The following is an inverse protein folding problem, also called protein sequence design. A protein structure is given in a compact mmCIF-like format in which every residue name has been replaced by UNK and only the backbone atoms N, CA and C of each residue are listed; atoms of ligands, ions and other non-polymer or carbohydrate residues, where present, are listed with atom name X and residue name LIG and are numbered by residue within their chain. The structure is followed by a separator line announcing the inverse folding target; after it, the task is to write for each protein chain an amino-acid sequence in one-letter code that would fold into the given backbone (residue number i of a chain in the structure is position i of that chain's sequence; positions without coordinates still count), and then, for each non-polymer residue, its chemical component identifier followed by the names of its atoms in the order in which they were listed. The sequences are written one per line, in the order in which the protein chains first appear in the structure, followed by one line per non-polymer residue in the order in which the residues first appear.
data_IF_505687373829
#
_entry.id   IF_505687373829
#
_cell.length_a   1.000
_cell.length_b   1.000
_cell.length_c   1.000
_cell.angle_alpha   90.00
_cell.angle_beta   90.00
_cell.angle_gamma   90.00
#
_symmetry.space_group_name_H-M   'P 1'
#
loop_
_entity.id
_entity.type
_entity.pdbx_description
1 polymer ?
#
# COMPACT_ATOMS: atom_id res chain seq x y z
N UNK A 1 19.67 26.51 -16.75
CA UNK A 1 19.98 24.70 -17.08
C UNK A 1 19.01 23.96 -16.64
N UNK A 2 19.20 22.85 -17.65
CA UNK A 2 18.01 21.97 -17.02
C UNK A 2 18.13 20.98 -16.16
N UNK A 3 17.40 21.02 -14.87
CA UNK A 3 17.49 20.38 -13.77
C UNK A 3 16.80 18.62 -14.55
N UNK A 4 16.24 18.53 -15.45
CA UNK A 4 15.60 16.73 -16.05
C UNK A 4 17.69 16.22 -16.12
N UNK A 5 18.08 17.00 -16.55
CA UNK A 5 19.50 16.30 -17.38
C UNK A 5 20.63 16.65 -16.64
N UNK A 6 20.66 17.21 -15.23
CA UNK A 6 21.47 17.41 -14.27
C UNK A 6 21.17 15.88 -13.44
N UNK A 7 19.91 15.66 -13.38
CA UNK A 7 19.02 14.65 -12.51
C UNK A 7 19.71 13.19 -13.68
N UNK A 8 19.39 13.23 -14.72
CA UNK A 8 20.28 12.08 -15.18
C UNK A 8 21.15 12.09 -15.50
N UNK A 9 22.40 12.91 -15.55
CA UNK A 9 24.15 13.24 -15.10
C UNK A 9 24.03 12.43 -14.11
N UNK A 10 23.70 12.74 -13.22
CA UNK A 10 23.96 12.30 -11.52
C UNK A 10 23.59 10.96 -11.57
N UNK A 11 22.07 10.40 -12.21
CA UNK A 11 22.01 8.94 -12.78
C UNK A 11 22.69 8.00 -13.36
N UNK A 12 23.69 8.57 -14.31
CA UNK A 12 24.60 7.96 -14.92
C UNK A 12 26.32 7.73 -14.25
N UNK A 13 26.53 8.65 -13.26
CA UNK A 13 27.60 8.33 -12.47
C UNK A 13 27.50 7.13 -11.40
N UNK A 14 27.84 5.87 -11.85
CA UNK A 14 28.59 4.85 -10.74
C UNK A 14 28.50 4.94 -9.30
N UNK A 15 29.09 5.91 -9.03
CA UNK A 15 29.41 5.87 -7.91
C UNK A 15 28.59 6.48 -6.79
N UNK A 16 27.53 7.36 -7.60
CA UNK A 16 26.38 7.46 -6.90
C UNK A 16 25.28 6.09 -6.21
N UNK A 17 25.77 5.00 -7.14
CA UNK A 17 24.93 3.61 -7.05
C UNK A 17 25.81 3.07 -5.99
N UNK A 18 27.21 2.89 -6.45
CA UNK A 18 27.76 1.81 -4.64
C UNK A 18 28.67 2.31 -4.05
N UNK A 19 28.83 3.72 -3.93
CA UNK A 19 29.29 3.92 -2.50
C UNK A 19 28.54 4.27 -1.44
N UNK A 20 29.27 3.80 -0.39
CA UNK A 20 28.21 3.70 1.14
C UNK A 20 27.61 4.65 1.24
N UNK A 21 26.33 4.24 1.40
CA UNK A 21 25.13 5.10 1.79
C UNK A 21 24.69 5.49 -0.09
N UNK A 22 25.18 5.20 -1.12
CA UNK A 22 24.14 5.53 -1.83
C UNK A 22 22.98 4.72 -2.54
N UNK A 23 22.70 4.92 -3.76
CA UNK A 23 21.41 4.66 -4.41
C UNK A 23 21.08 3.31 -3.65
N UNK A 24 21.48 2.35 -4.12
CA UNK A 24 21.48 0.72 -3.71
C UNK A 24 20.93 0.38 -2.44
N UNK A 25 21.92 1.52 -1.39
CA UNK A 25 21.88 1.03 -0.17
C UNK A 25 20.44 1.93 0.37
N UNK A 26 20.45 3.02 0.14
CA UNK A 26 19.11 3.63 0.55
C UNK A 26 17.78 3.10 -0.40
N UNK A 27 18.24 2.10 -1.64
CA UNK A 27 17.13 1.63 -1.88
C UNK A 27 16.63 0.26 -1.18
N UNK A 28 17.83 -0.38 -0.60
CA UNK A 28 17.61 -1.55 0.26
C UNK A 28 16.58 -1.41 1.67
N UNK A 29 17.07 0.03 2.44
CA UNK A 29 16.45 0.49 3.41
C UNK A 29 15.07 1.42 2.78
N UNK A 30 15.06 1.67 1.80
CA UNK A 30 13.77 2.08 1.80
C UNK A 30 12.27 1.19 1.55
N UNK A 31 12.79 -0.14 0.75
CA UNK A 31 12.19 -1.50 0.69
C UNK A 31 11.55 -2.52 1.88
N UNK A 32 13.12 -2.17 2.72
CA UNK A 32 12.93 -3.30 4.05
C UNK A 32 11.85 -2.35 4.88
N UNK A 33 11.94 -1.02 5.24
CA UNK A 33 11.03 -0.28 5.58
C UNK A 33 9.55 -0.46 5.17
N UNK A 34 9.27 0.07 4.27
CA UNK A 34 8.13 -0.30 3.22
C UNK A 34 7.63 -1.91 3.47
N UNK A 35 8.11 -2.93 3.44
CA UNK A 35 7.79 -4.06 3.89
C UNK A 35 6.94 -4.37 4.74
N UNK A 36 7.83 -3.70 5.76
CA UNK A 36 7.64 -4.00 7.60
C UNK A 36 6.21 -3.35 7.70
N UNK A 37 6.13 -1.69 7.28
CA UNK A 37 4.91 -0.59 7.80
C UNK A 37 3.69 -1.77 6.95
N UNK A 38 3.97 -2.12 5.46
CA UNK A 38 2.89 -2.91 5.18
C UNK A 38 2.28 -3.97 5.72
N UNK A 39 3.23 -4.97 6.14
CA UNK A 39 2.73 -6.03 7.00
C UNK A 39 2.53 -5.98 8.25
N UNK A 40 3.09 -4.62 9.04
CA UNK A 40 2.39 -4.20 10.19
C UNK A 40 0.89 -4.30 9.88
N UNK A 41 0.80 -2.95 8.98
CA UNK A 41 -0.64 -2.68 8.55
C UNK A 41 -1.75 -3.89 8.28
N UNK A 42 -0.84 -4.64 7.14
CA UNK A 42 -1.62 -6.34 7.00
C UNK A 42 -2.33 -6.79 8.21
N UNK A 43 -1.08 -7.03 9.29
CA UNK A 43 -1.67 -7.52 10.77
C UNK A 43 -2.47 -7.23 11.24
N UNK A 44 -2.45 -5.73 11.32
CA UNK A 44 -3.84 -4.82 12.16
C UNK A 44 -5.15 -5.06 10.99
N UNK A 45 -5.47 -4.50 9.78
CA UNK A 45 -6.43 -4.44 9.31
C UNK A 45 -6.57 -5.38 8.45
N UNK A 46 -6.13 -6.63 8.46
CA UNK A 46 -6.76 -7.57 7.50
C UNK A 46 -7.96 -8.75 8.64
N UNK A 47 -7.18 -8.91 9.48
CA UNK A 47 -8.19 -9.26 11.05
C UNK A 47 -9.02 -8.67 11.06
N UNK A 48 -9.14 -7.34 11.26
CA UNK A 48 -10.47 -6.04 11.30
C UNK A 48 -11.27 -6.59 10.69
N UNK A 49 -10.91 -5.91 9.09
CA UNK A 49 -11.58 -5.70 8.25
C UNK A 49 -12.63 -7.20 7.94
N UNK A 50 -11.62 -8.40 7.88
CA UNK A 50 -12.59 -9.23 7.87
C UNK A 50 -13.53 -9.97 8.33
N UNK A 51 -12.87 -9.91 10.08
CA UNK A 51 -13.76 -9.64 10.91
C UNK A 51 -15.36 -9.02 10.59
N UNK A 52 -15.09 -7.93 10.71
CA UNK A 52 -16.17 -7.05 10.41
C UNK A 52 -17.03 -7.09 8.62
N UNK A 53 -16.15 -7.73 8.16
CA UNK A 53 -16.88 -7.76 6.85
C UNK A 53 -17.52 -9.28 7.04
N UNK A 54 -17.39 -10.21 7.86
CA UNK A 54 -17.74 -11.16 7.72
C UNK A 54 -19.47 -11.30 8.67
N UNK A 55 -19.31 -10.47 10.03
CA UNK A 55 -19.97 -10.16 10.89
C UNK A 55 -21.34 -9.38 10.39
N UNK A 56 -20.83 -8.37 8.86
CA UNK A 56 -22.27 -7.89 8.28
C UNK A 56 -22.27 -6.41 8.96
N UNK A 57 -22.10 -6.13 10.23
CA UNK A 57 -22.55 -5.22 11.01
C UNK A 57 -21.27 -4.29 11.34
N UNK A 58 -21.93 -2.76 11.77
CA UNK A 58 -20.73 -1.91 12.27
C UNK A 58 -19.63 -1.39 11.48
N UNK A 59 -19.10 -2.45 10.17
CA UNK A 59 -17.89 -2.61 9.34
C UNK A 59 -17.94 -0.79 8.84
N UNK A 60 -18.69 -0.28 8.65
CA UNK A 60 -18.54 1.04 7.81
C UNK A 60 -18.12 2.47 8.42
N UNK A 61 -18.81 2.07 9.91
CA UNK A 61 -18.22 3.06 10.27
C UNK A 61 -16.56 2.99 10.87
N UNK A 62 -16.23 1.96 11.27
CA UNK A 62 -15.02 1.80 11.55
C UNK A 62 -14.13 1.96 10.08
N UNK A 63 -14.71 2.05 8.85
CA UNK A 63 -14.02 2.40 7.92
C UNK A 63 -13.57 3.62 7.81
N UNK A 64 -14.97 4.50 8.14
CA UNK A 64 -14.52 5.64 7.96
C UNK A 64 -13.47 6.23 9.28
N UNK A 65 -13.49 5.45 10.38
CA UNK A 65 -12.62 6.05 11.16
C UNK A 65 -11.27 6.03 10.79
N UNK A 66 -11.29 4.49 10.06
CA UNK A 66 -10.03 4.60 9.81
C UNK A 66 -9.27 5.44 8.26
N UNK A 67 -10.30 5.76 8.20
CA UNK A 67 -10.12 6.92 6.74
C UNK A 67 -9.70 7.91 7.51
N UNK A 68 -10.38 8.63 8.57
CA UNK A 68 -9.99 9.95 9.04
C UNK A 68 -8.41 9.91 9.46
N UNK A 69 -8.05 8.61 9.49
CA UNK A 69 -6.30 8.57 9.76
C UNK A 69 -5.41 9.57 8.43
N UNK A 70 -6.14 9.28 7.36
CA UNK A 70 -5.26 9.85 6.18
C UNK A 70 -5.58 11.38 5.76
N UNK A 71 -6.20 11.94 7.17
CA UNK A 71 -5.98 13.41 6.84
C UNK A 71 -5.46 13.83 8.01
N UNK A 72 -4.51 13.00 9.08
CA UNK A 72 -3.59 13.49 9.38
C UNK A 72 -1.98 13.46 8.88
N UNK A 73 -1.31 14.87 8.77
CA UNK A 73 -0.05 14.60 7.71
C UNK A 73 0.66 14.06 8.33
N UNK A 74 1.16 13.19 7.02
CA UNK A 74 2.28 11.97 7.18
C UNK A 74 3.26 12.22 8.14
N UNK A 75 3.73 14.00 7.88
CA UNK A 75 5.56 14.26 8.19
C UNK A 75 5.13 14.64 9.79
N UNK A 76 3.64 15.23 9.93
CA UNK A 76 3.41 15.61 11.60
C UNK A 76 3.41 14.09 12.24
N UNK A 77 3.19 12.94 11.76
CA UNK A 77 2.94 11.51 12.66
C UNK A 77 4.80 11.32 12.62
N UNK A 78 5.33 11.18 11.11
CA UNK A 78 7.17 10.93 11.33
C UNK A 78 7.53 11.90 12.77
N UNK A 79 6.98 13.04 12.63
CA UNK A 79 8.20 14.05 13.72
C UNK A 79 7.48 14.13 14.98
N UNK A 80 5.97 13.59 15.54
CA UNK A 80 6.40 13.27 17.03
C UNK A 80 6.12 11.61 16.86
N UNK A 81 6.20 11.02 16.33
CA UNK A 81 6.37 9.60 16.87
C UNK A 81 7.95 9.17 17.35
N UNK A 82 8.83 9.93 16.85
CA UNK A 82 10.29 9.82 17.58
C UNK A 82 10.22 10.41 19.17
N UNK A 83 9.39 11.31 19.27
CA UNK A 83 8.96 11.60 20.90
C UNK A 83 8.97 11.27 21.69
N UNK A 84 8.43 10.45 21.60
CA UNK A 84 7.42 9.01 22.16
C UNK A 84 8.63 7.61 22.60
N UNK A 85 8.43 6.56 23.00
CA UNK A 85 9.37 5.55 23.89
C UNK A 85 9.90 4.69 22.49
N UNK A 86 9.93 4.63 20.99
CA UNK A 86 10.12 4.45 20.23
C UNK A 86 11.40 5.20 19.55
N UNK A 87 11.49 6.10 20.16
CA UNK A 87 12.83 7.02 19.65
C UNK A 87 13.14 7.39 18.09
N UNK A 88 14.28 7.87 17.62
CA UNK A 88 14.66 8.06 16.14
C UNK A 88 15.21 6.64 15.63
N UNK A 89 14.98 7.20 14.06
CA UNK A 89 15.25 5.85 13.53
C UNK A 89 13.94 5.14 12.48
N UNK A 90 14.38 4.24 12.14
CA UNK A 90 13.36 3.02 11.46
C UNK A 90 11.79 2.59 12.30
N UNK A 91 12.05 2.64 13.26
CA UNK A 91 10.74 1.94 14.47
C UNK A 91 9.72 2.78 14.33
N UNK A 92 10.17 4.26 14.81
CA UNK A 92 8.33 5.57 14.19
C UNK A 92 7.84 5.41 12.88
N UNK A 93 9.21 5.62 12.06
CA UNK A 93 8.62 5.20 10.94
C UNK A 93 7.94 4.51 10.32
N UNK A 94 7.99 3.11 10.52
CA UNK A 94 7.33 1.74 10.31
C UNK A 94 6.28 1.92 10.85
N UNK A 95 6.10 2.72 11.79
CA UNK A 95 4.68 2.26 12.70
C UNK A 95 3.57 3.56 11.89
N UNK A 96 4.02 5.05 11.73
CA UNK A 96 3.41 5.62 11.31
C UNK A 96 3.43 5.62 9.63
N UNK A 97 4.34 4.75 9.42
CA UNK A 97 3.81 4.45 7.48
C UNK A 97 2.71 3.17 7.41
N UNK A 98 2.65 2.43 8.36
CA UNK A 98 1.88 1.69 9.17
C UNK A 98 -0.11 1.93 9.56
N UNK A 99 0.24 2.94 9.97
CA UNK A 99 -0.86 3.40 10.16
C UNK A 99 -1.62 3.93 8.93
N UNK A 100 -1.01 4.62 7.96
CA UNK A 100 -0.98 5.12 6.56
C UNK A 100 -1.38 3.86 5.93
N UNK A 101 -0.88 2.85 6.02
CA UNK A 101 -1.35 1.91 5.28
C UNK A 101 -2.90 0.78 5.38
N UNK A 102 -3.44 1.16 6.89
CA UNK A 102 -4.17 0.49 7.55
C UNK A 102 -5.71 0.99 6.76
N UNK A 103 -5.74 2.01 6.37
CA UNK A 103 -7.04 2.46 5.65
C UNK A 103 -7.76 1.78 4.29
N UNK A 104 -6.61 1.64 3.34
CA UNK A 104 -6.84 0.91 2.12
C UNK A 104 -7.25 -0.57 2.28
N UNK A 105 -5.90 -1.14 3.62
CA UNK A 105 -5.97 -2.62 3.50
C UNK A 105 -7.12 -2.96 4.34
N UNK A 106 -7.96 -1.88 5.28
CA UNK A 106 -9.41 -2.43 6.33
C UNK A 106 -10.45 -2.33 5.39
N UNK A 107 -10.71 -1.20 4.51
CA UNK A 107 -11.74 -1.17 3.61
C UNK A 107 -11.63 -1.91 2.51
N UNK A 108 -10.52 -2.17 2.12
CA UNK A 108 -10.52 -3.05 0.48
C UNK A 108 -11.11 -5.00 1.07
N UNK A 109 -10.54 -4.96 2.62
CA UNK A 109 -11.37 -6.61 3.29
C UNK A 109 -12.33 -6.55 3.30
N UNK A 110 -12.63 -5.81 4.26
CA UNK A 110 -13.66 -4.99 4.49
C UNK A 110 -14.86 -5.33 3.39
N UNK A 111 -14.63 -4.67 2.65
CA UNK A 111 -15.68 -4.60 1.08
C UNK A 111 -15.57 -5.79 0.25
N UNK A 112 -14.63 -6.48 0.33
CA UNK A 112 -14.13 -7.65 -0.20
C UNK A 112 -15.78 -9.09 0.05
N UNK A 113 -15.48 -8.89 1.53
CA UNK A 113 -16.72 -9.97 2.11
C UNK A 113 -18.11 -9.58 2.17
N UNK A 114 -18.29 -7.88 1.86
CA UNK A 114 -19.35 -7.69 1.87
C UNK A 114 -20.04 -7.69 0.34
N UNK A 115 -19.60 -7.74 -0.37
CA UNK A 115 -19.77 -7.73 -1.92
C UNK A 115 -20.05 -9.16 -2.24
N UNK A 116 -19.81 -10.38 -1.61
CA UNK A 116 -19.91 -11.46 -1.69
C UNK A 116 -21.75 -12.01 -1.76
N UNK A 117 -22.09 -12.27 -2.81
CA UNK A 117 -23.58 -12.46 -3.29
C UNK A 117 -24.24 -13.08 -1.79
N UNK A 118 -25.24 -12.38 -1.18
CA UNK A 118 -26.37 -13.39 -0.48
C UNK A 118 -26.53 -14.62 -0.49
N UNK A 119 -26.95 -15.13 -2.04
CA UNK A 119 -27.15 -15.84 -2.01
C UNK A 119 -25.97 -17.62 -2.12
N UNK A 120 -25.06 -16.96 -2.56
CA UNK A 120 -23.79 -17.85 -2.35
C UNK A 120 -23.77 -18.18 -0.65
N UNK A 121 -23.95 -17.12 -0.38
CA UNK A 121 -23.61 -17.75 1.25
C UNK A 121 -24.75 -18.61 2.01
N UNK A 122 -26.04 -18.03 1.64
CA UNK A 122 -27.06 -18.82 1.91
C UNK A 122 -27.43 -20.33 1.74
N UNK A 123 -26.46 -20.30 0.47
CA UNK A 123 -26.42 -22.24 0.14
C UNK A 123 -25.60 -22.65 0.77
N UNK A 124 -24.13 -21.73 0.73
CA UNK A 124 -23.13 -22.36 1.67
C UNK A 124 -23.76 -22.86 3.15
N UNK A 125 -24.32 -21.80 4.35
CA UNK A 125 -25.46 -22.49 5.29
C UNK A 125 -26.27 -23.46 5.09
N UNK A 126 -27.47 -23.36 4.31
CA UNK A 126 -28.24 -24.53 3.52
C UNK A 126 -27.68 -26.01 3.35
N UNK A 127 -26.21 -25.55 2.96
CA UNK A 127 -25.13 -27.59 2.99
C UNK A 127 -24.99 -27.18 4.77
N UNK A 128 -24.96 -26.68 5.67
CA UNK A 128 -24.47 -26.43 7.14
C UNK A 128 -23.20 -26.53 7.16
N UNK A 129 -22.77 -25.61 6.28
CA UNK A 129 -21.09 -25.36 6.91
C UNK A 129 -21.49 -24.11 7.71
N UNK A 130 -21.20 -24.74 8.96
CA UNK A 130 -20.85 -23.28 10.47
C UNK A 130 -20.26 -21.96 9.48
N UNK A 131 -20.27 -20.47 10.64
CA UNK A 131 -19.80 -19.94 10.12
C UNK A 131 -18.22 -19.62 9.79
N UNK A 132 -17.91 -20.55 10.73
CA UNK A 132 -16.02 -20.64 10.77
C UNK A 132 -15.60 -20.80 9.43
N UNK A 133 -16.27 -22.36 8.64
CA UNK A 133 -16.14 -22.96 7.82
C UNK A 133 -16.48 -22.32 6.41
N UNK A 134 -17.57 -20.76 6.55
CA UNK A 134 -18.31 -20.57 5.39
C UNK A 134 -17.07 -19.06 5.17
N UNK A 135 -16.71 -19.00 6.72
CA UNK A 135 -15.53 -17.49 6.17
C UNK A 135 -14.05 -18.41 5.51
N UNK A 136 -13.84 -19.82 6.16
CA UNK A 136 -12.54 -20.26 5.33
C UNK A 136 -12.67 -20.65 4.06
N UNK A 137 -13.99 -21.08 3.54
CA UNK A 137 -14.34 -21.99 2.23
C UNK A 137 -14.81 -21.25 1.11
N UNK A 138 -15.44 -20.20 1.70
CA UNK A 138 -16.67 -19.67 0.65
C UNK A 138 -15.50 -18.14 0.42
N UNK A 139 -15.90 -17.58 1.96
CA UNK A 139 -15.82 -15.61 1.64
C UNK A 139 -14.31 -15.18 1.64
N UNK A 140 -13.27 -16.13 2.37
CA UNK A 140 -12.12 -15.61 2.06
C UNK A 140 -11.36 -15.96 1.03
N UNK A 141 -11.74 -17.23 0.44
CA UNK A 141 -11.35 -17.35 -1.55
C UNK A 141 -11.93 -16.82 -2.17
N UNK A 142 -13.36 -16.02 -2.22
CA UNK A 142 -13.59 -15.01 -2.80
C UNK A 142 -13.28 -13.27 -2.92
N UNK A 143 -13.04 -12.88 -1.78
CA UNK A 143 -12.20 -11.73 -1.46
C UNK A 143 -10.80 -11.86 -1.80
N UNK A 144 -10.36 -12.92 -1.79
CA UNK A 144 -8.29 -13.01 -2.03
C UNK A 144 -8.32 -11.40 -3.00
N UNK A 145 -8.89 -11.42 -4.35
CA UNK A 145 -9.03 -10.39 -5.09
C UNK A 145 -9.15 -8.76 -4.79
N UNK A 146 -9.73 -8.13 -3.47
CA UNK A 146 -10.28 -7.15 -3.01
C UNK A 146 -8.81 -7.24 -2.26
N UNK A 147 -8.52 -8.47 -0.73
CA UNK A 147 -7.80 -7.96 -0.21
C UNK A 147 -6.30 -7.71 -0.99
N UNK A 148 -5.87 -8.83 -2.18
CA UNK A 148 -4.87 -8.01 -3.39
C UNK A 148 -4.75 -6.49 -3.62
N UNK A 149 -5.83 -6.10 -3.94
CA UNK A 149 -5.97 -5.02 -4.73
C UNK A 149 -5.70 -3.78 -3.38
N UNK A 150 -6.32 -3.79 -2.35
CA UNK A 150 -6.03 -3.23 -0.59
C UNK A 150 -4.37 -3.34 -0.63
N UNK A 151 -3.93 -4.08 -0.98
CA UNK A 151 -2.70 -4.50 -0.33
C UNK A 151 -1.69 -4.08 -1.44
N UNK A 152 -1.71 -3.65 -2.89
CA UNK A 152 -1.62 -2.76 -3.68
C UNK A 152 -1.24 -1.33 -3.90
N UNK A 153 -2.94 -1.13 -3.33
CA UNK A 153 -2.76 0.36 -2.99
C UNK A 153 -2.19 1.13 -1.75
N UNK A 154 -2.19 0.26 -0.89
CA UNK A 154 -1.44 0.69 0.45
C UNK A 154 -0.23 0.42 0.39
N UNK A 155 0.45 -0.31 -0.11
CA UNK A 155 1.64 -0.75 -0.68
C UNK A 155 2.12 0.55 -1.58
N UNK A 156 1.87 0.92 -2.79
CA UNK A 156 2.04 2.01 -3.57
C UNK A 156 2.08 3.31 -2.50
N UNK A 157 1.25 3.24 -2.21
CA UNK A 157 1.01 4.84 -0.96
C UNK A 157 2.10 4.61 0.29
N UNK A 158 2.42 4.05 0.71
CA UNK A 158 3.92 3.78 1.43
C UNK A 158 5.14 3.51 0.67
N UNK A 159 5.54 3.31 -0.51
CA UNK A 159 6.53 3.44 -1.59
C UNK A 159 6.85 4.76 -1.74
N UNK A 160 5.37 5.49 -2.23
CA UNK A 160 5.35 6.77 -2.60
C UNK A 160 6.15 8.27 -1.32
N UNK A 161 5.42 7.42 0.23
CA UNK A 161 5.22 8.54 0.74
C UNK A 161 7.09 8.30 1.71
N UNK A 162 7.37 7.26 1.85
CA UNK A 162 8.15 6.57 2.64
C UNK A 162 9.53 7.49 2.70
N UNK A 163 9.95 8.46 1.30
CA UNK A 163 10.38 9.23 1.45
C UNK A 163 11.17 10.78 2.69
N UNK A 164 9.69 10.76 3.05
CA UNK A 164 9.19 11.29 4.04
C UNK A 164 10.32 11.06 5.27
N UNK A 165 10.99 9.81 5.75
CA UNK A 165 11.55 9.40 6.56
C UNK A 165 12.75 10.26 6.67
N UNK A 166 13.43 10.02 5.34
CA UNK A 166 14.59 11.34 5.59
C UNK A 166 14.70 12.28 6.36
N UNK A 167 13.38 12.71 6.75
CA UNK A 167 13.36 14.21 7.64
C UNK A 167 13.17 14.15 9.19
N UNK A 168 13.78 12.77 9.51
CA UNK A 168 13.27 11.99 10.97
C UNK A 168 14.26 11.15 10.87
N UNK A 169 15.36 11.01 10.41
CA UNK A 169 16.94 10.27 10.16
C UNK A 169 16.16 8.55 9.87
N UNK A 170 15.37 8.04 9.03
CA UNK A 170 14.73 7.24 9.14
C UNK A 170 14.94 6.12 8.01
N UNK A 171 16.27 6.78 6.98
CA UNK A 171 16.87 6.61 6.23
C UNK A 171 16.09 6.37 4.93
N UNK A 172 16.36 5.42 3.77
CA UNK A 172 16.01 5.52 2.31
C UNK A 172 16.00 6.42 1.64
N UNK A 173 15.63 5.72 0.30
CA UNK A 173 15.90 7.19 -0.67
C UNK A 173 15.33 8.30 -0.66
N UNK A 174 14.48 8.79 0.23
CA UNK A 174 14.44 10.49 0.85
C UNK A 174 15.24 11.01 1.19
N UNK A 175 16.66 10.36 1.44
CA UNK A 175 18.10 11.02 1.97
C UNK A 175 18.62 11.64 0.78
N UNK A 176 18.90 10.56 -0.15
CA UNK A 176 19.15 11.12 -1.83
C UNK A 176 18.49 12.71 -1.69
N UNK A 177 17.31 12.80 -1.67
CA UNK A 177 16.62 14.49 -1.87
C UNK A 177 16.75 14.95 -1.07
N UNK A 178 16.94 14.80 0.16
CA UNK A 178 17.08 15.42 1.23
C UNK A 178 18.69 16.36 1.37
N UNK A 179 19.82 15.29 0.85
CA UNK A 179 21.01 15.48 0.71
C UNK A 179 21.09 16.41 -0.45
N UNK A 180 20.93 16.11 -1.14
CA UNK A 180 20.56 17.32 -2.57
C UNK A 180 20.14 18.67 -2.31
N UNK A 181 18.42 18.62 -1.49
CA UNK A 181 18.40 20.26 -0.91
C UNK A 181 19.56 20.82 0.05
N UNK A 182 20.65 19.83 1.02
CA UNK A 182 21.18 20.41 1.50
C UNK A 182 22.84 20.94 1.16
N UNK A 183 22.83 20.48 -0.11
CA UNK A 183 23.91 21.18 -1.06
C UNK A 183 23.17 22.62 -1.83
N UNK A 184 21.94 22.67 -1.77
CA UNK A 184 21.38 23.46 -2.58
C UNK A 184 21.29 23.84 -4.19
N UNK A 185 19.89 23.99 -4.51
CA UNK A 185 19.41 23.90 -5.73
C UNK A 185 20.76 24.79 -6.93
N UNK A 186 21.27 25.40 -6.56
CA UNK A 186 22.17 26.59 -7.13
C UNK A 186 23.76 26.04 -6.87
N UNK A 187 23.63 25.09 -6.51
CA UNK A 187 24.99 24.43 -6.19
C UNK A 187 25.19 23.08 -6.45
N UNK A 188 24.35 22.78 -7.49
CA UNK A 188 24.11 21.33 -8.31
C UNK A 188 23.14 20.01 -7.20
N UNK A 189 22.91 20.74 -6.31
CA UNK A 189 22.13 20.01 -5.68
C UNK A 189 20.47 19.64 -6.53
N UNK A 190 20.64 20.04 -7.13
CA UNK A 190 19.26 19.80 -7.71
C UNK A 190 18.97 18.66 -9.05
N UNK A 191 20.32 18.11 -9.21
CA UNK A 191 20.70 16.74 -9.71
C UNK A 191 20.31 15.66 -9.23
N UNK A 192 20.75 15.79 -7.50
CA UNK A 192 20.63 14.48 -6.93
C UNK A 192 19.12 14.47 -6.45
N UNK A 193 18.23 15.80 -6.03
CA UNK A 193 16.86 16.23 -6.06
C UNK A 193 16.07 15.29 -6.99
N UNK A 194 16.00 15.82 -8.52
CA UNK A 194 15.36 15.26 -9.40
C UNK A 194 15.97 13.85 -9.60
N UNK A 195 16.85 13.20 -9.32
CA UNK A 195 17.45 11.90 -9.62
C UNK A 195 16.58 10.74 -8.40
N UNK A 196 16.64 11.35 -7.32
CA UNK A 196 16.06 10.80 -5.92
C UNK A 196 14.49 10.56 -6.44
N UNK A 197 13.88 12.12 -6.44
CA UNK A 197 12.34 11.87 -7.12
C UNK A 197 11.76 10.53 -8.31
N UNK A 198 12.94 11.21 -9.39
CA UNK A 198 12.49 9.96 -10.58
C UNK A 198 12.85 8.22 -9.85
N UNK A 199 13.76 8.37 -9.15
CA UNK A 199 14.04 6.77 -8.50
C UNK A 199 13.33 6.02 -7.75
N UNK A 200 12.05 7.38 -6.72
CA UNK A 200 10.97 6.90 -5.95
C UNK A 200 9.73 6.70 -7.07
N UNK A 201 9.56 7.56 -8.08
CA UNK A 201 8.39 6.97 -8.76
C UNK A 201 8.49 6.04 -9.73
N UNK A 202 9.96 5.88 -9.97
CA UNK A 202 9.95 4.22 -10.74
C UNK A 202 10.07 3.04 -9.92
N UNK A 203 10.54 3.15 -8.39
CA UNK A 203 9.96 1.95 -7.09
C UNK A 203 8.85 2.04 -6.88
N UNK A 204 8.06 3.16 -7.07
CA UNK A 204 5.99 2.69 -6.93
C UNK A 204 6.06 2.04 -8.48
N UNK A 205 5.94 3.15 -9.02
CA UNK A 205 5.30 2.18 -10.73
C UNK A 205 5.90 1.18 -10.65
N UNK A 206 7.10 0.18 -10.13
CA UNK A 206 7.41 -1.01 -10.28
C UNK A 206 7.12 -1.95 -8.93
N UNK A 207 6.61 -1.59 -8.32
CA UNK A 207 6.08 -1.70 -7.44
C UNK A 207 4.60 -2.12 -7.64
N UNK A 208 3.69 -1.14 -7.61
CA UNK A 208 2.68 -1.78 -8.48
C UNK A 208 2.18 -2.62 -9.68
N UNK A 209 3.43 -2.10 -10.41
CA UNK A 209 3.26 -3.12 -11.42
C UNK A 209 3.48 -4.96 -11.25
N UNK A 210 4.57 -4.95 -10.70
CA UNK A 210 4.51 -6.26 -9.81
C UNK A 210 3.59 -6.49 -8.87
N UNK A 211 2.87 -6.31 -7.98
CA UNK A 211 1.62 -6.26 -7.46
C UNK A 211 0.13 -6.68 -8.02
N UNK A 212 0.37 -5.56 -8.99
CA UNK A 212 -0.70 -5.82 -10.10
C UNK A 212 -0.49 -7.28 -10.87
N UNK A 213 0.49 -7.79 -11.42
CA UNK A 213 0.88 -8.87 -11.53
C UNK A 213 0.58 -9.91 -10.18
N UNK A 214 0.91 -9.63 -9.84
CA UNK A 214 0.26 -10.80 -8.55
C UNK A 214 -1.23 -10.86 -8.32
N UNK A 215 -2.08 -9.99 -8.12
CA UNK A 215 -3.78 -9.72 -8.09
C UNK A 215 -4.00 -10.72 -9.19
N UNK A 216 -3.54 -10.62 -10.47
CA UNK A 216 -4.00 -10.92 -11.80
C UNK A 216 -3.82 -12.66 -11.47
N UNK A 217 -2.58 -12.98 -10.85
CA UNK A 217 -2.50 -14.23 -10.87
C UNK A 217 -3.20 -15.12 -9.67
N UNK A 218 -3.30 -14.00 -8.32
CA UNK A 218 -4.60 -15.13 -7.29
C UNK A 218 -5.77 -14.52 -7.43
N UNK A 219 -6.41 -13.87 -8.61
CA UNK A 219 -7.74 -14.03 -8.96
C UNK A 219 -8.27 -14.69 -9.91
N UNK A 220 -9.21 -15.72 -9.33
CA UNK A 220 -9.61 -16.53 -10.44
C UNK A 220 -10.16 -16.38 -11.65
N UNK A 221 -9.99 -16.53 -12.44
CA UNK A 221 -10.77 -16.64 -14.30
C UNK A 221 -12.07 -16.08 -13.82
N UNK A 222 -13.00 -16.86 -13.38
CA UNK A 222 -14.42 -16.42 -13.14
C UNK A 222 -14.82 -14.50 -12.89
N UNK A 223 -13.93 -14.22 -12.14
CA UNK A 223 -13.80 -12.98 -11.08
C UNK A 223 -12.78 -12.09 -12.06
N UNK A 224 -11.94 -12.72 -13.39
CA UNK A 224 -11.12 -11.55 -13.96
C UNK A 224 -12.16 -10.57 -14.93
N UNK A 225 -13.14 -11.85 -16.09
CA UNK A 225 -14.20 -10.74 -16.87
C UNK A 225 -15.26 -10.60 -15.50
N UNK A 226 -15.22 -9.09 -15.44
CA UNK A 226 -16.87 -8.86 -15.05
C UNK A 226 -17.97 -9.51 -16.38
N UNK A 227 -18.75 -10.78 -16.14
CA UNK A 227 -19.72 -10.44 -17.11
C UNK A 227 -20.68 -10.12 -16.70
N UNK A 228 -21.13 -8.78 -17.24
CA UNK A 228 -22.12 -8.58 -17.43
C UNK A 228 -23.39 -9.39 -18.12
N UNK A 229 -24.14 -10.10 -16.44
CA UNK A 229 -25.09 -10.71 -16.85
C UNK A 229 -25.87 -9.72 -17.72
N UNK A 230 -26.18 -10.86 -18.80
CA UNK A 230 -26.78 -9.95 -19.99
C UNK A 230 -28.35 -10.23 -19.12
N UNK A 231 -28.69 -9.12 -19.60
CA UNK A 231 -30.38 -9.24 -19.00
C UNK A 231 -30.92 -10.24 -19.95
N UNK A 232 -31.60 -11.43 -19.49
CA UNK A 232 -32.54 -12.36 -19.68
C UNK A 232 -33.40 -11.38 -20.93
N UNK A 233 -33.47 -11.48 -22.03
CA UNK A 233 -34.26 -10.79 -23.11
C UNK A 233 -36.04 -11.36 -22.06
N UNK A 234 -36.65 -10.66 -21.69
CA UNK A 234 -38.14 -10.98 -21.09
C UNK A 234 -38.90 -11.65 -22.72
N UNK A 235 -38.91 -12.67 -22.91
CA UNK A 235 -39.61 -13.47 -24.03
C UNK A 235 -41.37 -12.55 -24.10
N UNK A 236 -41.27 -12.39 -25.20
CA UNK A 236 -42.20 -11.74 -25.88
C UNK A 236 -43.66 -12.61 -25.44
N UNK A 237 -44.53 -11.86 -24.18
CA UNK A 237 -46.37 -12.18 -24.07
C UNK A 237 -46.83 -12.42 -25.23
N UNK A 238 -46.76 -13.83 -25.89
CA UNK A 238 -47.86 -13.83 -26.96
C UNK A 238 -49.43 -14.39 -26.27
#
# INVERSE_FOLDING_TARGET
MNYLQEGFVWLNDPLNWTNPGGLLDRLAEHLIVCAWAVLLGCVVAWPLGIWLGHRGRGGGGVVVLANLTLAIPTLAMLTILPLTPLGFGKPPVVVALAVFAVPPLLANAYTGLRQIDPETKDAARGMGLSGGQLLRRVELPLSVPYLAAGLRTAAVQVVATAGLAAFVNGGGLGEIILAGFGIGISNGGAGQIVAGGIVVALVALLVEALLAGVQRLVTPPPLRTGRRARPTAAAPAG
#
